data_IF_659879194041
#
_entry.id   IF_659879194041
#
_cell.length_a   1.000
_cell.length_b   1.000
_cell.length_c   1.000
_cell.angle_alpha   90.00
_cell.angle_beta   90.00
_cell.angle_gamma   90.00
#
_symmetry.space_group_name_H-M   'P 1'
#
loop_
_entity.id
_entity.type
_entity.pdbx_description
1 polymer ?
#
# COMPACT_ATOMS: atom_id res chain seq x y z
N UNK A 1 -46.70 -23.13 -29.23
CA UNK A 1 -48.23 -22.93 -28.25
C UNK A 1 -47.95 -22.10 -27.31
N UNK A 2 -48.41 -20.70 -26.43
CA UNK A 2 -48.14 -20.04 -25.51
C UNK A 2 -46.80 -19.96 -25.37
N UNK A 3 -46.07 -18.57 -25.18
CA UNK A 3 -46.48 -17.13 -24.27
C UNK A 3 -46.24 -17.42 -23.18
N UNK A 4 -46.47 -16.40 -21.60
CA UNK A 4 -45.62 -15.39 -21.98
C UNK A 4 -45.54 -14.78 -20.79
N UNK A 5 -45.14 -13.68 -19.85
CA UNK A 5 -45.32 -12.98 -18.33
C UNK A 5 -44.54 -13.58 -17.13
N UNK A 6 -43.29 -12.72 -17.10
CA UNK A 6 -43.33 -11.51 -16.56
C UNK A 6 -43.18 -11.16 -14.71
N UNK A 7 -42.33 -10.91 -14.19
CA UNK A 7 -42.00 -11.40 -12.62
C UNK A 7 -41.07 -10.75 -12.07
N UNK A 8 -41.07 -9.01 -12.45
CA UNK A 8 -39.99 -7.95 -11.86
C UNK A 8 -39.62 -8.30 -10.32
N UNK A 9 -38.59 -8.36 -9.39
CA UNK A 9 -38.30 -7.81 -7.99
C UNK A 9 -36.57 -7.23 -7.98
N UNK A 10 -36.98 -6.23 -8.07
CA UNK A 10 -35.81 -5.25 -7.17
C UNK A 10 -35.89 -5.59 -5.71
N UNK A 11 -34.97 -6.30 -4.93
CA UNK A 11 -34.56 -5.97 -3.75
C UNK A 11 -33.05 -5.66 -3.75
N UNK A 12 -33.57 -4.32 -3.05
CA UNK A 12 -32.45 -3.56 -2.27
C UNK A 12 -31.54 -4.79 -1.31
N UNK A 13 -30.14 -4.87 -1.16
CA UNK A 13 -30.02 -5.62 0.12
C UNK A 13 -28.39 -4.97 0.38
N UNK A 14 -28.29 -3.58 0.35
CA UNK A 14 -27.13 -2.98 1.69
C UNK A 14 -27.25 -3.73 2.73
N UNK A 15 -26.07 -4.47 2.38
CA UNK A 15 -25.32 -5.53 3.70
C UNK A 15 -24.30 -4.11 4.08
N UNK A 16 -25.22 -2.93 5.41
CA UNK A 16 -24.44 -2.82 6.21
C UNK A 16 -23.31 -3.61 6.87
N UNK A 17 -22.34 -3.93 6.21
CA UNK A 17 -21.12 -4.44 7.88
C UNK A 17 -20.02 -3.77 8.20
N UNK A 18 -20.82 -3.45 9.59
CA UNK A 18 -19.46 -2.73 10.90
C UNK A 18 -18.93 -3.49 11.27
N UNK A 19 -17.99 -4.54 10.08
CA UNK A 19 -17.20 -5.23 11.04
C UNK A 19 -16.23 -4.03 12.13
N UNK A 20 -16.28 -4.31 13.12
CA UNK A 20 -15.38 -2.73 14.21
C UNK A 20 -14.53 -4.42 14.49
N UNK A 21 -13.26 -4.31 14.03
CA UNK A 21 -12.19 -4.95 14.30
C UNK A 21 -11.99 -5.04 15.72
N UNK A 22 -12.19 -5.92 16.56
CA UNK A 22 -11.71 -5.90 17.97
C UNK A 22 -10.43 -5.81 17.77
N UNK A 23 -9.94 -4.54 18.53
CA UNK A 23 -8.73 -4.81 18.57
C UNK A 23 -8.43 -5.81 19.78
N UNK A 24 -7.90 -7.37 18.99
CA UNK A 24 -7.17 -8.35 19.79
C UNK A 24 -6.08 -8.06 20.70
N UNK A 25 -6.36 -7.88 21.60
CA UNK A 25 -4.65 -7.68 22.39
C UNK A 25 -4.04 -8.47 22.72
N UNK A 26 -2.96 -8.54 22.19
CA UNK A 26 -2.08 -9.70 21.89
C UNK A 26 -1.48 -10.14 23.26
N UNK A 27 -1.47 -11.75 23.44
CA UNK A 27 -0.24 -11.72 24.68
C UNK A 27 0.83 -11.25 24.97
N UNK A 28 1.43 -10.88 26.07
CA UNK A 28 2.65 -11.07 26.38
C UNK A 28 3.64 -11.47 25.53
N UNK A 29 3.74 -12.57 25.50
CA UNK A 29 4.33 -13.47 24.46
C UNK A 29 4.41 -13.55 22.96
N UNK A 30 3.35 -12.98 22.54
CA UNK A 30 2.90 -12.57 21.40
C UNK A 30 3.46 -11.77 21.20
N UNK A 31 3.22 -10.73 21.48
CA UNK A 31 3.70 -9.33 21.65
C UNK A 31 5.53 -8.94 21.14
N UNK A 32 5.98 -9.85 22.17
CA UNK A 32 7.65 -9.90 22.09
C UNK A 32 7.94 -10.88 21.01
N UNK A 33 7.36 -11.71 20.44
CA UNK A 33 7.36 -12.47 19.34
C UNK A 33 7.62 -11.72 17.70
N UNK A 34 6.19 -11.51 17.76
CA UNK A 34 5.93 -9.99 17.11
C UNK A 34 7.47 -8.98 16.81
N UNK A 35 7.44 -8.53 17.63
CA UNK A 35 8.81 -7.37 18.39
C UNK A 35 10.12 -8.07 18.17
N UNK A 36 10.16 -9.26 18.00
CA UNK A 36 11.49 -9.70 17.58
C UNK A 36 11.67 -10.17 15.92
N UNK A 37 10.51 -10.56 15.63
CA UNK A 37 10.06 -10.77 14.08
C UNK A 37 10.56 -9.19 13.37
N UNK A 38 9.61 -8.33 13.96
CA UNK A 38 9.63 -7.00 13.33
C UNK A 38 11.40 -6.62 13.24
N UNK A 39 12.07 -7.27 14.50
CA UNK A 39 13.61 -6.40 15.06
C UNK A 39 14.25 -7.25 13.91
N UNK A 40 13.84 -7.97 13.28
CA UNK A 40 15.42 -9.17 12.42
C UNK A 40 16.14 -8.03 11.78
N UNK A 41 17.04 -8.07 10.83
CA UNK A 41 17.41 -7.55 10.41
C UNK A 41 17.85 -8.50 9.01
N UNK A 42 18.00 -8.57 7.60
CA UNK A 42 17.75 -9.07 6.75
C UNK A 42 18.92 -10.00 6.32
N UNK A 43 20.30 -9.07 6.74
CA UNK A 43 21.98 -10.00 6.68
C UNK A 43 22.00 -11.42 7.87
N UNK A 44 20.69 -11.10 9.38
CA UNK A 44 20.98 -12.20 10.20
C UNK A 44 19.70 -13.21 9.56
N UNK A 45 18.67 -12.50 9.01
CA UNK A 45 17.57 -13.77 8.19
C UNK A 45 17.83 -14.30 7.37
N UNK A 46 18.35 -13.50 6.20
CA UNK A 46 18.97 -14.21 4.60
C UNK A 46 20.12 -13.45 4.51
N UNK A 47 20.86 -14.31 5.00
CA UNK A 47 22.31 -13.17 4.29
C UNK A 47 23.08 -13.59 2.80
N UNK A 48 22.42 -14.56 2.30
CA UNK A 48 22.55 -14.67 1.04
C UNK A 48 21.77 -13.66 0.11
N UNK A 49 20.65 -13.34 0.29
CA UNK A 49 19.85 -11.80 0.00
C UNK A 49 20.64 -10.91 -0.15
N UNK A 50 20.76 -10.51 1.13
CA UNK A 50 22.10 -9.52 1.83
C UNK A 50 23.13 -8.89 1.30
N UNK A 51 23.47 -10.06 0.93
CA UNK A 51 24.87 -9.91 -0.10
C UNK A 51 24.65 -9.96 -1.30
N UNK A 52 24.07 -10.61 -2.09
CA UNK A 52 23.19 -10.06 -3.23
C UNK A 52 22.76 -8.28 -4.03
N UNK A 53 22.35 -8.49 -2.61
CA UNK A 53 21.62 -6.63 -2.43
C UNK A 53 22.93 -5.76 -2.53
N UNK A 54 23.97 -6.63 -1.61
CA UNK A 54 25.11 -5.96 -1.45
C UNK A 54 26.27 -5.29 -2.98
N UNK A 55 26.18 -6.85 -3.72
CA UNK A 55 27.01 -6.72 -4.70
C UNK A 55 26.39 -5.75 -6.27
N UNK A 56 24.63 -5.90 -5.78
CA UNK A 56 24.15 -5.05 -7.06
C UNK A 56 23.72 -3.44 -6.69
N UNK A 57 24.18 -3.17 -5.69
CA UNK A 57 24.28 -1.95 -5.45
C UNK A 57 25.68 -1.04 -5.90
N UNK A 58 26.80 -2.24 -5.42
CA UNK A 58 28.38 -1.75 -5.88
C UNK A 58 28.57 -2.02 -7.45
N UNK A 59 27.53 -3.11 -8.23
CA UNK A 59 27.70 -3.20 -9.68
C UNK A 59 27.10 -1.31 -10.26
N UNK A 60 25.81 -1.06 -9.49
CA UNK A 60 25.30 0.67 -10.23
C UNK A 60 26.00 1.48 -9.53
N UNK A 61 26.78 1.48 -8.32
CA UNK A 61 28.22 2.62 -7.86
C UNK A 61 29.12 2.52 -9.14
N UNK A 62 29.90 1.31 -9.71
CA UNK A 62 30.61 1.95 -10.43
C UNK A 62 30.47 1.78 -11.81
N UNK A 63 29.55 1.12 -12.19
CA UNK A 63 28.66 0.84 -13.37
C UNK A 63 28.36 2.47 -14.11
N UNK A 64 28.84 2.35 -15.40
CA UNK A 64 28.09 3.69 -16.40
C UNK A 64 26.42 3.29 -17.09
N UNK A 65 25.66 3.44 -16.18
CA UNK A 65 24.65 3.06 -16.57
C UNK A 65 23.73 3.55 -17.96
N UNK A 66 23.50 3.59 -18.92
CA UNK A 66 23.42 4.04 -19.81
C UNK A 66 21.62 3.92 -20.58
N UNK A 67 21.09 3.27 -19.90
CA UNK A 67 19.48 2.53 -20.31
C UNK A 67 18.85 3.70 -19.56
N UNK A 68 17.99 4.66 -21.20
CA UNK A 68 17.45 5.74 -20.55
C UNK A 68 15.99 6.07 -20.03
N UNK A 69 15.67 4.45 -19.83
CA UNK A 69 14.81 4.46 -18.66
C UNK A 69 15.05 4.29 -17.15
N UNK A 70 16.26 4.15 -16.73
CA UNK A 70 16.82 3.71 -15.38
C UNK A 70 16.98 5.00 -14.98
N UNK A 71 16.68 4.70 -13.36
CA UNK A 71 17.10 5.70 -12.67
C UNK A 71 17.48 5.16 -11.34
N UNK A 72 17.74 6.07 -10.61
CA UNK A 72 18.26 6.05 -9.13
C UNK A 72 17.20 6.32 -8.03
N UNK A 73 16.27 5.93 -7.58
CA UNK A 73 15.32 6.47 -6.57
C UNK A 73 15.92 6.99 -5.20
N UNK A 74 16.13 7.91 -5.01
CA UNK A 74 16.26 8.89 -3.66
C UNK A 74 16.16 7.61 -2.21
N UNK A 75 16.47 7.87 -1.26
CA UNK A 75 17.05 7.22 0.12
C UNK A 75 15.39 7.64 0.88
N UNK A 76 15.01 8.72 0.65
CA UNK A 76 14.11 8.59 1.29
C UNK A 76 12.50 8.35 0.49
N UNK A 77 13.02 8.01 -0.93
CA UNK A 77 11.60 7.46 -1.40
C UNK A 77 11.83 5.50 -1.07
N UNK A 78 12.84 4.99 -0.85
CA UNK A 78 13.01 3.76 -0.93
C UNK A 78 12.67 3.38 1.02
N UNK A 79 12.67 4.34 1.66
CA UNK A 79 12.46 4.45 3.43
C UNK A 79 10.97 4.39 3.20
N UNK A 80 9.93 4.94 3.06
CA UNK A 80 8.54 5.13 2.84
C UNK A 80 8.47 3.79 1.87
N UNK A 81 8.80 3.00 1.01
CA UNK A 81 8.65 2.04 0.32
C UNK A 81 8.79 0.72 1.12
N UNK A 82 9.29 0.81 2.07
CA UNK A 82 9.77 -0.30 3.05
C UNK A 82 9.31 -0.40 4.34
N UNK A 83 8.65 0.69 4.37
CA UNK A 83 7.71 1.49 5.65
C UNK A 83 6.36 0.45 6.00
N UNK A 84 5.70 0.56 7.02
CA UNK A 84 4.63 -0.25 7.16
C UNK A 84 3.27 0.37 6.46
N UNK A 85 3.18 0.79 5.38
CA UNK A 85 2.26 0.68 4.50
C UNK A 85 2.06 -0.15 3.66
N UNK A 86 2.85 -1.17 3.59
CA UNK A 86 2.45 -2.50 3.11
C UNK A 86 1.23 -3.30 3.46
N UNK A 87 1.58 -3.09 5.04
CA UNK A 87 0.27 -3.97 5.74
C UNK A 87 -1.11 -3.58 5.70
N UNK A 88 -1.35 -2.66 5.17
CA UNK A 88 -2.82 -2.13 4.92
C UNK A 88 -3.50 -2.07 3.55
N UNK A 89 -4.47 -2.84 3.23
CA UNK A 89 -5.31 -3.04 2.70
C UNK A 89 -6.49 -1.95 2.56
N UNK A 90 -6.25 -1.16 1.09
CA UNK A 90 -7.01 0.32 1.09
C UNK A 90 -8.05 0.07 -0.29
N UNK A 91 -8.81 -1.00 -0.41
CA UNK A 91 -9.38 -0.91 -1.68
C UNK A 91 -10.82 0.56 -1.41
N UNK A 92 -11.13 0.50 -2.49
CA UNK A 92 -11.54 2.14 -2.87
C UNK A 92 -10.94 3.42 -2.80
N UNK A 93 -11.82 4.79 -2.79
CA UNK A 93 -11.25 6.08 -2.74
C UNK A 93 -10.85 6.41 -1.40
N UNK A 94 -10.06 8.42 -1.59
CA UNK A 94 -10.11 8.29 -0.46
C UNK A 94 -11.54 8.86 0.06
N UNK A 95 -11.88 9.02 1.54
CA UNK A 95 -13.11 9.08 1.86
C UNK A 95 -14.53 7.92 1.26
N UNK A 96 -13.77 6.63 0.71
CA UNK A 96 -14.88 5.97 0.20
C UNK A 96 -14.36 4.72 0.03
N UNK A 97 -13.69 4.31 1.39
CA UNK A 97 -12.47 2.79 1.50
C UNK A 97 -14.06 1.92 1.77
N UNK A 98 -13.84 0.81 0.68
CA UNK A 98 -14.61 -0.86 1.83
C UNK A 98 -14.07 -1.05 2.73
N UNK A 99 -12.83 -0.74 3.64
CA UNK A 99 -12.61 -1.16 4.85
C UNK A 99 -12.37 -0.05 5.28
N UNK A 100 -12.13 -0.11 6.98
CA UNK A 100 -11.81 0.37 8.00
C UNK A 100 -10.35 0.72 8.15
N UNK A 101 -10.04 1.73 9.33
CA UNK A 101 -8.41 1.92 9.59
C UNK A 101 -7.84 2.45 8.63
N UNK A 102 -8.35 3.47 7.82
CA UNK A 102 -7.75 4.08 6.58
C UNK A 102 -7.27 5.49 7.03
N UNK A 103 -7.75 6.13 8.11
CA UNK A 103 -7.85 7.20 8.46
C UNK A 103 -6.17 7.68 8.13
N UNK A 104 -4.97 7.62 8.16
CA UNK A 104 -3.89 7.66 7.88
C UNK A 104 -3.74 7.48 6.55
N UNK A 105 -4.19 6.44 5.73
CA UNK A 105 -3.67 6.02 4.40
C UNK A 105 -4.27 6.95 3.58
N UNK A 106 -5.85 7.63 3.83
CA UNK A 106 -6.28 8.69 3.26
C UNK A 106 -5.55 10.15 3.06
N UNK A 107 -5.29 10.57 4.34
CA UNK A 107 -4.21 11.16 4.07
C UNK A 107 -2.97 11.69 3.23
N UNK A 108 -2.22 10.44 3.35
CA UNK A 108 -1.15 10.19 2.55
C UNK A 108 -1.28 9.80 1.11
N UNK A 109 -2.55 8.89 0.61
CA UNK A 109 -2.94 9.30 -0.86
C UNK A 109 -3.65 10.97 -1.19
N UNK A 110 -4.56 11.46 -0.21
CA UNK A 110 -4.67 12.91 -0.97
C UNK A 110 -3.35 13.66 -0.88
N UNK A 111 -2.29 13.67 0.13
CA UNK A 111 -1.39 14.56 0.06
C UNK A 111 -0.81 14.40 -1.45
N UNK A 112 -0.32 12.68 -2.00
CA UNK A 112 0.22 12.39 -3.07
C UNK A 112 -0.38 12.73 -4.68
N UNK A 113 -2.24 12.96 -4.74
CA UNK A 113 -2.83 13.63 -5.71
C UNK A 113 -2.42 15.03 -5.38
N UNK A 114 -2.40 15.67 -4.59
CA UNK A 114 -2.21 17.33 -4.23
C UNK A 114 -0.94 16.90 -4.61
N UNK A 115 0.09 16.59 -4.62
CA UNK A 115 1.26 16.71 -5.03
C UNK A 115 1.39 16.70 -6.56
N UNK A 116 0.52 15.62 -7.15
CA UNK A 116 0.73 14.93 -8.26
C UNK A 116 0.18 15.99 -9.24
N UNK A 117 -0.98 16.81 -8.93
CA UNK A 117 -1.28 18.21 -9.79
C UNK A 117 -0.51 19.41 -10.12
N UNK A 118 -0.12 19.58 -8.29
CA UNK A 118 1.18 20.63 -7.80
C UNK A 118 2.44 20.46 -9.40
N UNK A 119 2.75 19.27 -9.37
CA UNK A 119 3.84 18.54 -10.01
C UNK A 119 4.02 19.06 -11.29
N UNK A 120 2.75 19.14 -12.03
CA UNK A 120 2.62 19.39 -13.07
C UNK A 120 1.75 20.73 -13.47
N UNK A 121 1.69 21.47 -12.59
CA UNK A 121 0.73 22.44 -12.95
C UNK A 121 -0.64 22.63 -13.16
N UNK A 122 -1.45 21.59 -12.96
CA UNK A 122 -2.61 21.37 -13.03
C UNK A 122 -3.94 21.47 -12.49
N UNK A 123 -4.89 22.20 -13.06
CA UNK A 123 -5.98 22.37 -12.26
C UNK A 123 -6.98 21.03 -11.39
N UNK A 124 -7.20 21.12 -10.25
CA UNK A 124 -8.06 19.74 -9.85
C UNK A 124 -10.04 19.81 -10.37
N UNK A 125 -9.87 20.99 -10.53
CA UNK A 125 -11.41 21.01 -11.07
C UNK A 125 -11.32 20.05 -12.82
N UNK A 126 -10.76 20.33 -13.55
CA UNK A 126 -10.16 20.14 -14.75
C UNK A 126 -9.18 18.51 -14.87
N UNK A 127 -8.45 18.29 -13.87
CA UNK A 127 -7.73 16.75 -13.75
C UNK A 127 -8.34 16.41 -12.04
N UNK A 128 -8.34 14.92 -12.33
CA UNK A 128 -8.63 14.11 -11.04
C UNK A 128 -9.01 12.66 -11.14
#
# INVERSE_FOLDING_TARGET
>A
NANHLVGNKRLTNARKTPATLKLVSLTPTEAETEKQRQAQQLSDFDPDIANLITLEDKRQRIGLELIASENFASTSVREALGSCLTNKYSEGGVGKRYYGGNEFIDQIESICMDRALELYGLDSEEWG
#
